data_IF_271689844548
#
_entry.id   IF_271689844548
#
_cell.length_a   1.000
_cell.length_b   1.000
_cell.length_c   1.000
_cell.angle_alpha   90.00
_cell.angle_beta   90.00
_cell.angle_gamma   90.00
#
_symmetry.space_group_name_H-M   'P 1'
#
loop_
_entity.id
_entity.type
_entity.pdbx_description
1 polymer ?
#
# COMPACT_ATOMS: atom_id res chain seq x y z
N UNK A 1 -6.78 17.28 -18.43
CA UNK A 1 -5.92 15.83 -18.37
C UNK A 1 -6.98 15.01 -19.17
N UNK A 2 -6.49 14.45 -20.47
CA UNK A 2 -7.31 13.36 -20.94
C UNK A 2 -6.51 12.11 -20.52
N UNK A 3 -7.65 11.06 -20.19
CA UNK A 3 -6.91 9.59 -19.69
C UNK A 3 -7.86 8.98 -21.17
N UNK A 4 -6.55 8.59 -21.75
CA UNK A 4 -6.70 7.31 -23.02
C UNK A 4 -7.15 6.50 -22.55
N UNK A 5 -7.50 5.46 -23.00
CA UNK A 5 -8.20 3.81 -22.37
C UNK A 5 -7.12 3.38 -21.92
N UNK A 6 -7.08 2.47 -21.07
CA UNK A 6 -6.48 2.02 -20.37
C UNK A 6 -6.42 0.09 -19.40
N UNK A 7 -6.04 -0.53 -19.62
CA UNK A 7 -5.88 -1.56 -18.57
C UNK A 7 -5.68 -1.46 -16.89
N UNK A 8 -6.49 -1.44 -16.02
CA UNK A 8 -6.15 -1.55 -14.79
C UNK A 8 -6.69 -2.74 -14.20
N UNK A 9 -5.13 -3.57 -13.20
CA UNK A 9 -5.37 -4.72 -12.29
C UNK A 9 -6.61 -4.61 -11.35
N UNK A 10 -7.50 -4.29 -11.10
CA UNK A 10 -8.13 -4.53 -10.01
C UNK A 10 -8.62 -6.29 -9.61
N UNK A 11 -8.05 -6.33 -8.06
CA UNK A 11 -8.21 -8.03 -7.52
C UNK A 11 -7.26 -8.60 -8.27
N UNK A 12 -7.80 -9.53 -8.73
CA UNK A 12 -7.06 -10.69 -9.91
C UNK A 12 -7.57 -10.72 -11.17
N UNK A 13 -8.25 -9.86 -11.26
CA UNK A 13 -8.75 -9.44 -12.75
C UNK A 13 -8.29 -7.70 -13.58
N UNK A 14 -8.34 -8.41 -15.08
CA UNK A 14 -8.03 -6.81 -15.80
C UNK A 14 -9.76 -6.17 -15.85
N UNK A 15 -9.53 -4.64 -15.95
CA UNK A 15 -10.53 -3.65 -16.37
C UNK A 15 -10.34 -2.34 -17.11
N UNK A 16 -11.36 -2.78 -17.86
CA UNK A 16 -10.69 -1.45 -19.19
C UNK A 16 -11.18 -0.26 -18.59
N UNK A 17 -10.18 0.67 -18.16
CA UNK A 17 -10.91 1.90 -17.92
C UNK A 17 -10.56 3.32 -18.72
N UNK A 18 -12.08 3.07 -19.49
CA UNK A 18 -12.28 4.30 -20.53
C UNK A 18 -12.44 5.87 -20.63
N UNK A 19 -13.29 5.93 -19.26
CA UNK A 19 -12.90 7.55 -19.03
C UNK A 19 -12.93 8.07 -17.91
N UNK A 20 -13.24 9.20 -17.22
CA UNK A 20 -13.25 9.35 -16.10
C UNK A 20 -14.59 9.62 -15.29
N UNK A 21 -15.43 9.23 -15.77
CA UNK A 21 -16.82 8.77 -15.23
C UNK A 21 -16.70 7.34 -14.76
N UNK A 22 -16.01 6.47 -15.16
CA UNK A 22 -15.45 5.28 -14.69
C UNK A 22 -15.01 5.05 -13.23
N UNK A 23 -14.46 6.43 -12.62
CA UNK A 23 -14.08 6.13 -11.42
C UNK A 23 -15.47 6.13 -9.99
N UNK A 24 -16.61 6.15 -10.97
CA UNK A 24 -18.12 6.28 -10.40
C UNK A 24 -19.00 4.74 -10.04
N UNK A 25 -17.94 3.82 -11.08
CA UNK A 25 -18.44 2.83 -11.21
C UNK A 25 -18.66 1.81 -10.13
N UNK A 26 -20.05 1.88 -9.52
CA UNK A 26 -20.19 0.40 -9.01
C UNK A 26 -19.83 -1.36 -9.35
N UNK A 27 -19.01 -1.90 -8.70
CA UNK A 27 -19.07 -3.32 -8.86
C UNK A 27 -19.90 -4.13 -8.33
N UNK A 28 -20.22 -5.42 -8.73
CA UNK A 28 -21.69 -6.28 -7.91
C UNK A 28 -20.71 -6.91 -6.64
N UNK A 29 -19.41 -6.73 -6.90
CA UNK A 29 -18.50 -7.36 -5.50
C UNK A 29 -17.66 -6.07 -5.49
N UNK A 30 -17.55 -5.69 -3.79
CA UNK A 30 -17.44 -4.24 -3.10
C UNK A 30 -15.92 -4.17 -3.22
N UNK A 31 -15.08 -5.53 -3.03
CA UNK A 31 -13.43 -5.87 -3.09
C UNK A 31 -12.83 -4.95 -4.55
N UNK A 32 -13.77 -4.94 -5.75
CA UNK A 32 -13.24 -4.33 -7.02
C UNK A 32 -13.82 -2.85 -6.62
N UNK A 33 -14.78 -2.17 -5.99
CA UNK A 33 -14.76 -1.24 -5.66
C UNK A 33 -13.47 -0.13 -4.78
N UNK A 34 -13.32 -0.90 -3.59
CA UNK A 34 -12.19 -0.49 -3.11
C UNK A 34 -10.95 -0.76 -3.97
N UNK A 35 -10.28 -1.51 -4.30
CA UNK A 35 -9.62 -1.76 -5.54
C UNK A 35 -9.16 -1.03 -6.59
N UNK A 36 -10.18 -0.83 -6.93
CA UNK A 36 -10.23 0.60 -8.08
C UNK A 36 -9.72 1.98 -7.45
N UNK A 37 -9.99 2.35 -6.18
CA UNK A 37 -9.72 3.29 -5.54
C UNK A 37 -8.40 3.48 -4.51
N UNK A 38 -8.05 2.07 -4.39
CA UNK A 38 -6.21 1.74 -3.43
C UNK A 38 -5.03 1.78 -4.31
N UNK A 39 -5.01 2.54 -5.83
CA UNK A 39 -4.11 2.65 -6.72
C UNK A 39 -3.13 1.95 -6.47
N UNK A 40 -3.08 0.52 -5.88
CA UNK A 40 -2.33 -0.90 -6.56
C UNK A 40 -2.16 -0.75 -8.47
N UNK A 41 -2.93 -0.72 -8.80
CA UNK A 41 -2.70 -0.63 -10.39
C UNK A 41 -1.65 0.37 -10.82
N UNK A 42 -1.42 1.34 -9.88
CA UNK A 42 0.00 1.92 -10.09
C UNK A 42 1.81 1.01 -10.01
N UNK A 43 1.55 0.24 -9.62
CA UNK A 43 2.76 -0.53 -9.34
C UNK A 43 2.50 -2.23 -9.82
N UNK A 44 1.25 -2.78 -10.24
CA UNK A 44 1.11 -3.84 -11.28
C UNK A 44 1.32 -2.96 -12.41
N UNK A 45 1.13 -1.83 -13.08
CA UNK A 45 1.66 -1.84 -14.51
C UNK A 45 2.85 -1.48 -14.06
N UNK A 46 3.71 -1.36 -13.61
CA UNK A 46 5.39 -1.14 -13.73
C UNK A 46 6.07 -2.89 -13.58
N UNK A 47 5.56 -3.76 -13.28
CA UNK A 47 6.17 -5.19 -12.63
C UNK A 47 5.70 -6.01 -14.21
N UNK A 48 4.14 -5.71 -15.01
CA UNK A 48 3.60 -6.07 -16.11
C UNK A 48 4.74 -5.76 -17.19
N UNK A 49 4.43 -6.25 -18.28
CA UNK A 49 5.18 -5.69 -19.67
C UNK A 49 3.94 -5.37 -20.77
N UNK A 50 3.03 -4.44 -20.19
CA UNK A 50 1.96 -3.65 -20.76
C UNK A 50 2.80 -2.58 -21.35
N UNK A 51 2.59 -1.77 -22.23
CA UNK A 51 3.72 -0.81 -22.77
C UNK A 51 3.54 0.53 -22.80
N UNK A 52 3.09 0.36 -20.93
CA UNK A 52 3.11 1.53 -20.00
C UNK A 52 3.73 1.31 -18.70
N UNK A 53 4.04 2.29 -17.47
CA UNK A 53 3.96 3.69 -18.10
C UNK A 53 5.73 4.61 -17.99
N UNK A 54 5.50 5.31 -18.67
CA UNK A 54 6.00 6.87 -18.67
C UNK A 54 5.46 7.24 -17.59
N UNK A 55 6.10 7.52 -16.61
CA UNK A 55 5.52 8.42 -15.39
C UNK A 55 4.45 9.20 -15.28
N UNK A 56 4.74 10.22 -16.55
CA UNK A 56 3.68 10.63 -16.76
C UNK A 56 2.16 10.14 -17.02
N UNK A 57 1.88 9.11 -17.26
CA UNK A 57 0.65 7.99 -17.49
C UNK A 57 -0.03 8.14 -16.22
N UNK A 58 0.80 7.69 -15.11
CA UNK A 58 0.36 6.97 -13.60
C UNK A 58 -0.05 8.73 -12.67
N UNK A 59 0.92 9.87 -13.78
CA UNK A 59 0.50 10.87 -12.52
C UNK A 59 -0.87 11.55 -13.31
N UNK A 60 -0.93 11.45 -14.61
CA UNK A 60 -2.47 11.93 -15.38
C UNK A 60 -4.05 11.20 -14.56
N UNK A 61 -3.22 9.89 -14.51
CA UNK A 61 -4.62 8.74 -13.62
C UNK A 61 -4.89 9.68 -12.26
N UNK A 62 -3.83 9.83 -11.64
CA UNK A 62 -3.79 10.15 -10.21
C UNK A 62 -4.25 11.47 -10.09
N UNK A 63 -4.05 12.72 -11.26
CA UNK A 63 -4.73 13.44 -11.13
C UNK A 63 -6.23 13.52 -11.74
N UNK A 64 -6.63 12.74 -12.67
CA UNK A 64 -7.98 12.32 -12.87
C UNK A 64 -8.92 11.96 -12.17
N UNK A 65 -8.56 10.81 -10.80
CA UNK A 65 -9.08 10.48 -9.60
C UNK A 65 -8.88 11.77 -8.93
N UNK A 66 -8.12 12.74 -8.82
CA UNK A 66 -8.01 13.59 -7.52
C UNK A 66 -9.22 14.73 -8.24
N UNK A 67 -9.52 14.98 -9.19
CA UNK A 67 -10.16 15.94 -9.71
C UNK A 67 -11.65 15.46 -9.74
N UNK A 68 -12.00 13.95 -9.83
CA UNK A 68 -13.26 13.77 -9.73
C UNK A 68 -13.54 13.60 -8.05
N UNK A 69 -12.81 12.68 -7.68
CA UNK A 69 -13.03 12.23 -5.89
C UNK A 69 -12.79 13.07 -5.02
N UNK A 70 -11.68 14.09 -4.98
CA UNK A 70 -11.32 14.58 -3.83
C UNK A 70 -12.38 15.57 -2.81
N UNK A 71 -13.33 16.06 -3.42
CA UNK A 71 -14.40 16.58 -2.73
C UNK A 71 -15.34 15.94 -2.14
N UNK A 72 -15.50 14.75 -2.79
CA UNK A 72 -16.66 13.76 -1.77
C UNK A 72 -15.72 12.75 -0.97
N UNK A 73 -15.81 13.36 0.43
CA UNK A 73 -15.03 12.04 1.22
C UNK A 73 -15.95 11.59 1.96
N UNK A 74 -16.62 10.26 0.94
CA UNK A 74 -17.68 9.60 1.29
C UNK A 74 -17.26 7.93 0.56
N UNK A 75 -17.69 6.98 1.07
CA UNK A 75 -17.95 5.56 0.34
C UNK A 75 -16.21 4.43 0.51
N UNK A 76 -16.38 3.88 -0.12
CA UNK A 76 -15.23 2.86 -0.73
C UNK A 76 -13.84 3.76 -1.31
N UNK A 77 -13.75 5.01 -2.01
CA UNK A 77 -12.84 5.79 -2.16
C UNK A 77 -12.76 6.48 -0.85
N UNK A 78 -13.04 6.76 0.00
CA UNK A 78 -12.98 7.69 1.42
C UNK A 78 -12.24 6.60 2.50
N UNK A 79 -12.53 4.93 2.36
CA UNK A 79 -12.30 3.94 3.14
C UNK A 79 -11.08 4.14 3.86
N UNK A 80 -10.95 4.31 5.22
CA UNK A 80 -9.40 5.07 5.74
C UNK A 80 -8.11 3.95 5.09
N UNK A 81 -8.60 2.25 4.89
CA UNK A 81 -7.60 1.34 4.26
C UNK A 81 -7.53 1.86 2.98
N UNK A 82 -8.50 2.30 2.02
CA UNK A 82 -8.21 2.64 0.48
C UNK A 82 -7.52 3.71 0.74
N UNK A 83 -7.74 4.78 1.69
CA UNK A 83 -6.88 5.97 2.01
C UNK A 83 -5.37 5.63 2.06
N UNK A 84 -5.14 4.65 3.05
CA UNK A 84 -4.28 4.44 3.06
C UNK A 84 -3.01 3.66 1.80
N UNK A 85 -3.61 2.98 1.63
CA UNK A 85 -3.38 2.28 0.31
C UNK A 85 -2.62 3.57 -0.93
N UNK A 86 -3.73 4.13 -1.16
CA UNK A 86 -3.28 5.54 -2.02
C UNK A 86 -2.09 6.09 -1.99
N UNK A 87 -2.15 6.19 -0.92
CA UNK A 87 -0.69 7.37 -0.22
C UNK A 87 0.20 6.34 -0.31
N UNK A 88 0.14 5.36 -0.04
CA UNK A 88 1.39 4.64 0.21
C UNK A 88 1.93 4.00 -1.23
N UNK A 89 1.05 3.72 -2.31
CA UNK A 89 0.87 3.60 -3.43
C UNK A 89 1.91 4.78 -4.83
N UNK A 90 0.70 5.86 -4.21
CA UNK A 90 1.26 7.14 -4.85
C UNK A 90 2.69 7.30 -4.41
N UNK A 91 3.17 7.06 -3.21
CA UNK A 91 4.85 7.30 -2.95
C UNK A 91 5.79 6.19 -3.77
N UNK A 92 5.59 5.02 -3.33
CA UNK A 92 6.18 4.26 -3.96
C UNK A 92 6.06 4.33 -5.46
N UNK A 93 5.22 4.75 -6.48
CA UNK A 93 5.62 4.77 -7.58
C UNK A 93 6.11 6.03 -8.25
N UNK A 94 6.01 6.94 -7.05
CA UNK A 94 6.99 8.18 -7.34
C UNK A 94 8.56 7.69 -7.33
N UNK A 95 8.74 6.89 -6.44
CA UNK A 95 10.10 6.28 -5.91
C UNK A 95 10.51 5.45 -7.54
N UNK A 96 9.68 4.12 -7.75
CA UNK A 96 9.80 3.40 -8.76
C UNK A 96 10.11 4.21 -9.96
N UNK A 97 9.42 5.45 -10.47
CA UNK A 97 9.88 6.21 -11.77
C UNK A 97 10.21 7.49 -12.26
N UNK A 98 10.81 7.69 -10.74
CA UNK A 98 11.99 8.64 -10.74
C UNK A 98 13.30 8.28 -10.94
N UNK A 99 13.51 9.15 -12.22
CA UNK A 99 14.51 8.87 -13.24
C UNK A 99 15.97 8.74 -12.36
N UNK A 100 16.25 10.22 -11.37
CA UNK A 100 17.06 10.65 -10.39
C UNK A 100 16.81 10.02 -9.36
N UNK A 101 16.17 8.80 -8.65
CA UNK A 101 15.88 8.98 -7.51
C UNK A 101 16.92 9.23 -6.62
N UNK A 102 18.21 8.07 -6.58
CA UNK A 102 19.43 8.59 -6.22
C UNK A 102 20.11 10.00 -5.68
N UNK A 103 19.44 11.34 -6.72
CA UNK A 103 19.84 12.34 -5.95
C UNK A 103 18.50 13.20 -6.04
N UNK A 104 17.60 12.67 -6.08
CA UNK A 104 16.08 13.61 -5.92
C UNK A 104 15.48 13.44 -4.28
N UNK A 105 15.27 14.33 -3.85
CA UNK A 105 14.79 14.30 -2.30
C UNK A 105 13.43 13.97 -2.34
N UNK A 106 13.02 12.65 -1.15
CA UNK A 106 11.76 12.24 -0.98
C UNK A 106 10.73 13.01 -1.41
N UNK A 107 10.84 14.33 -1.23
CA UNK A 107 9.85 15.64 -1.19
C UNK A 107 10.11 15.85 -2.73
N UNK A 108 10.96 15.08 -3.62
CA UNK A 108 10.51 15.74 -4.89
C UNK A 108 9.88 14.91 -6.04
N UNK A 109 9.95 13.44 -5.31
CA UNK A 109 9.10 12.39 -6.03
C UNK A 109 7.59 12.72 -6.96
N UNK A 110 6.94 13.19 -6.64
CA UNK A 110 5.10 13.55 -6.84
C UNK A 110 5.53 15.23 -7.16
N UNK A 111 4.00 15.22 -7.92
CA UNK A 111 4.15 17.17 -8.27
C UNK A 111 3.58 17.29 -7.03
N UNK A 112 3.73 19.10 -7.09
CA UNK A 112 2.97 19.61 -5.87
C UNK A 112 1.82 19.81 -5.69
N UNK A 113 0.71 19.48 -6.92
CA UNK A 113 -0.62 19.19 -7.12
C UNK A 113 -1.30 17.90 -6.08
N UNK A 114 -0.57 16.62 -6.58
CA UNK A 114 -0.54 15.89 -6.17
C UNK A 114 -0.10 15.07 -4.81
N UNK A 115 0.53 16.06 -4.17
CA UNK A 115 1.27 16.05 -2.87
C UNK A 115 0.21 17.08 -1.95
N UNK A 116 -0.45 17.79 -2.79
CA UNK A 116 -1.12 18.63 -2.06
C UNK A 116 -2.39 17.72 -1.74
N UNK A 117 -2.81 16.87 -2.43
CA UNK A 117 -4.46 16.02 -2.47
C UNK A 117 -3.62 14.45 -1.74
N UNK A 118 -2.71 14.26 -1.63
CA UNK A 118 -2.30 13.05 -0.88
C UNK A 118 -2.02 13.94 1.04
N UNK A 119 -1.69 15.09 0.88
CA UNK A 119 -1.88 15.70 2.33
C UNK A 119 -3.18 15.81 3.07
N UNK A 120 -4.29 16.67 2.16
CA UNK A 120 -5.67 16.23 2.71
C UNK A 120 -6.46 14.60 3.12
N UNK A 121 -5.54 13.74 1.92
CA UNK A 121 -6.11 12.80 2.47
C UNK A 121 -5.52 11.90 3.61
N UNK A 122 -4.02 12.58 4.01
CA UNK A 122 -3.21 12.02 5.44
C UNK A 122 -4.16 12.60 6.60
N UNK A 123 -4.27 13.85 6.40
CA UNK A 123 -5.07 14.95 7.44
C UNK A 123 -6.64 13.81 7.54
N UNK A 124 -7.53 13.55 6.53
CA UNK A 124 -8.76 12.54 6.55
C UNK A 124 -8.11 11.89 7.47
N UNK A 125 -7.39 10.88 7.09
CA UNK A 125 -6.52 9.26 7.72
C UNK A 125 -6.43 9.54 9.15
N UNK A 126 -5.88 10.64 9.73
CA UNK A 126 -5.32 11.23 10.73
C UNK A 126 -6.67 11.20 11.70
N UNK A 127 -7.55 11.53 11.16
CA UNK A 127 -9.06 11.86 11.93
C UNK A 127 -9.79 10.65 11.86
N UNK A 128 -8.77 9.70 10.98
CA UNK A 128 -10.12 8.50 10.52
C UNK A 128 -10.07 6.70 10.72
N UNK A 129 -8.78 6.93 11.90
CA UNK A 129 -7.60 5.77 11.88
C UNK A 129 -8.21 4.11 12.05
N UNK A 130 -8.29 3.52 11.97
CA UNK A 130 -8.68 1.89 11.80
C UNK A 130 -8.43 1.48 13.49
N UNK A 131 -8.72 2.20 14.31
CA UNK A 131 -8.39 2.02 15.62
C UNK A 131 -9.75 1.52 16.53
N UNK A 132 -9.72 -0.12 16.57
CA UNK A 132 -11.22 -0.12 17.07
C UNK A 132 -10.62 -0.83 18.51
N UNK A 133 -9.69 -0.28 18.81
CA UNK A 133 -9.37 -0.69 20.88
C UNK A 133 -8.30 -1.72 20.83
N UNK A 134 -7.71 -2.16 21.68
CA UNK A 134 -7.35 -3.36 21.98
C UNK A 134 -7.29 -4.95 22.16
N UNK A 135 -6.83 -5.87 21.60
CA UNK A 135 -7.66 -6.91 20.75
C UNK A 135 -8.46 -7.02 20.16
N UNK A 136 -8.79 -5.80 19.68
CA UNK A 136 -9.86 -5.63 18.26
C UNK A 136 -9.70 -5.35 16.86
N UNK A 137 -8.28 -4.97 17.04
CA UNK A 137 -7.98 -4.01 16.07
C UNK A 137 -6.91 -4.94 15.15
N UNK A 138 -7.18 -5.05 13.79
CA UNK A 138 -6.56 -6.10 13.05
C UNK A 138 -5.62 -5.43 12.33
N UNK A 139 -4.77 -5.60 11.19
CA UNK A 139 -3.90 -5.44 10.38
C UNK A 139 -4.34 -3.99 10.02
N UNK A 140 -5.36 -3.33 9.64
CA UNK A 140 -5.40 -1.89 9.07
C UNK A 140 -5.08 -0.99 9.69
N UNK A 141 -4.84 -1.17 11.33
CA UNK A 141 -4.04 0.36 11.88
C UNK A 141 -2.96 0.12 11.33
N UNK A 142 -2.14 -0.75 10.51
CA UNK A 142 -0.68 -0.57 10.68
C UNK A 142 -0.62 -0.05 9.05
N UNK A 143 -1.44 -0.19 8.69
CA UNK A 143 -1.38 0.16 6.89
C UNK A 143 -1.68 1.99 7.05
N UNK A 144 -2.44 2.02 8.25
CA UNK A 144 -3.07 3.73 8.28
C UNK A 144 -1.77 3.97 8.70
N UNK A 145 -0.88 3.45 9.91
CA UNK A 145 0.54 4.01 10.00
C UNK A 145 1.48 4.10 8.91
N UNK A 146 1.40 3.11 8.22
CA UNK A 146 2.31 3.37 6.96
C UNK A 146 2.40 4.46 6.06
N UNK A 147 0.90 4.70 5.53
CA UNK A 147 0.64 5.94 4.79
C UNK A 147 1.14 7.14 5.46
N UNK A 148 0.74 6.83 6.98
CA UNK A 148 1.09 8.24 7.81
C UNK A 148 2.69 8.40 7.83
N UNK A 149 3.34 7.46 7.64
CA UNK A 149 4.87 7.87 7.72
C UNK A 149 5.44 8.02 6.18
N UNK A 150 4.94 7.46 5.48
CA UNK A 150 5.35 7.39 3.89
C UNK A 150 4.35 8.91 3.26
N UNK A 151 3.41 9.76 3.78
CA UNK A 151 2.55 11.15 3.96
C UNK A 151 4.02 11.96 4.79
N UNK A 152 4.52 11.51 5.70
CA UNK A 152 5.35 12.56 6.64
C UNK A 152 6.99 12.86 5.62
N UNK A 153 7.15 11.72 5.24
CA UNK A 153 8.58 12.26 4.54
C UNK A 153 8.66 12.67 3.41
N UNK A 154 7.03 12.43 2.15
CA UNK A 154 6.41 12.97 0.97
C UNK A 154 6.40 14.74 1.75
N UNK A 155 5.77 15.14 2.27
CA UNK A 155 5.31 16.34 2.59
C UNK A 155 6.10 17.34 3.76
N UNK A 156 7.08 16.32 4.40
CA UNK A 156 8.70 16.84 5.42
C UNK A 156 7.13 17.40 6.71
N UNK A 157 5.94 16.62 7.21
CA UNK A 157 5.40 16.83 8.26
C UNK A 157 5.65 15.50 9.26
N UNK A 158 6.21 16.40 10.34
CA UNK A 158 6.92 15.52 11.73
C UNK A 158 5.60 14.65 12.49
N UNK A 159 4.48 15.37 12.35
CA UNK A 159 3.39 14.92 13.31
C UNK A 159 2.94 13.34 12.71
N UNK A 160 2.82 13.70 11.31
CA UNK A 160 2.16 12.12 10.65
C UNK A 160 3.40 11.11 11.16
N UNK A 161 4.38 11.49 11.30
CA UNK A 161 5.85 10.31 11.78
C UNK A 161 5.37 10.28 12.97
N UNK A 162 5.02 11.21 13.81
CA UNK A 162 4.44 10.81 15.06
C UNK A 162 3.61 9.82 15.51
N UNK A 163 2.37 9.80 15.17
CA UNK A 163 1.44 9.62 14.88
C UNK A 163 1.33 8.24 13.94
N UNK A 164 2.42 7.87 13.31
CA UNK A 164 3.13 6.47 12.65
C UNK A 164 3.32 5.84 13.55
N UNK A 165 4.43 6.33 14.17
CA UNK A 165 5.14 5.76 15.34
C UNK A 165 4.32 4.91 16.34
N UNK A 166 3.50 6.00 16.93
CA UNK A 166 2.39 6.08 18.54
C UNK A 166 1.42 4.60 18.01
N UNK A 167 0.99 4.99 16.72
CA UNK A 167 0.25 3.60 16.51
C UNK A 167 1.26 1.94 16.48
N UNK A 168 2.40 2.31 15.54
CA UNK A 168 3.13 1.20 15.35
C UNK A 168 3.50 0.56 16.83
N UNK A 169 4.22 1.33 17.69
CA UNK A 169 4.07 0.73 19.18
C UNK A 169 2.98 0.33 19.74
N UNK A 170 1.58 0.40 19.86
CA UNK A 170 0.57 0.31 20.54
C UNK A 170 0.34 -0.72 19.68
N UNK A 171 0.36 -0.98 18.49
CA UNK A 171 -0.44 -2.30 17.79
C UNK A 171 0.08 -3.17 16.93
N UNK A 172 1.87 -2.92 16.48
CA UNK A 172 2.24 -4.08 15.80
C UNK A 172 2.69 -5.22 17.09
N UNK A 173 3.16 -5.06 18.29
CA UNK A 173 3.57 -6.41 19.13
C UNK A 173 2.61 -6.99 19.44
N UNK A 174 0.86 -6.68 19.55
CA UNK A 174 -0.06 -7.79 19.36
C UNK A 174 -0.97 -8.43 18.45
N UNK A 175 -0.26 -7.54 17.28
CA UNK A 175 -0.65 -8.17 15.95
C UNK A 175 0.40 -9.27 15.29
N UNK A 176 1.80 -9.32 16.09
CA UNK A 176 3.02 -10.05 15.41
C UNK A 176 3.01 -11.03 16.38
N UNK A 177 3.42 -12.30 16.54
CA UNK A 177 3.38 -13.50 17.22
C UNK A 177 4.74 -13.08 17.50
N UNK A 178 5.23 -14.09 19.11
CA UNK A 178 6.46 -13.67 19.09
C UNK A 178 7.82 -14.53 18.19
N UNK A 179 7.19 -15.74 17.59
CA UNK A 179 7.70 -16.35 16.34
C UNK A 179 7.61 -15.64 14.96
N UNK A 180 6.89 -14.61 14.94
CA UNK A 180 6.74 -14.06 13.83
C UNK A 180 5.84 -14.04 12.60
N UNK A 181 4.45 -14.81 13.60
CA UNK A 181 2.92 -15.13 12.37
C UNK A 181 2.47 -13.60 12.82
N UNK A 182 1.96 -13.56 12.00
CA UNK A 182 0.67 -12.55 11.73
C UNK A 182 -0.91 -12.69 12.36
N UNK A 183 -1.38 -12.44 13.29
CA UNK A 183 -2.23 -13.28 14.23
C UNK A 183 -3.50 -13.21 13.77
N UNK A 184 -3.98 -12.77 12.36
CA UNK A 184 -4.73 -12.94 11.70
C UNK A 184 -4.94 -14.57 10.90
N UNK A 185 -3.80 -15.18 10.88
CA UNK A 185 -3.63 -16.46 10.39
C UNK A 185 -3.66 -16.80 8.96
N UNK A 186 -3.57 -15.63 8.24
CA UNK A 186 -3.39 -16.19 6.98
C UNK A 186 -2.82 -15.60 5.89
N UNK A 187 -2.44 -17.22 5.04
CA UNK A 187 -0.89 -17.04 4.03
C UNK A 187 -0.49 -15.60 3.52
N UNK A 188 -1.58 -15.26 2.66
CA UNK A 188 -1.87 -14.18 2.14
C UNK A 188 -1.62 -12.65 2.40
N UNK A 189 -2.07 -12.97 4.09
CA UNK A 189 -1.89 -11.29 4.73
C UNK A 189 -0.51 -11.63 5.66
N UNK A 190 -0.09 -12.97 5.30
CA UNK A 190 1.62 -12.59 5.92
C UNK A 190 2.62 -11.79 5.31
N UNK A 191 2.33 -12.36 3.96
CA UNK A 191 3.51 -11.52 2.57
C UNK A 191 2.71 -10.05 2.71
N UNK A 192 1.69 -9.99 2.77
CA UNK A 192 1.46 -8.30 2.54
C UNK A 192 2.07 -7.46 3.45
N UNK A 193 1.69 -7.95 4.68
CA UNK A 193 1.89 -7.43 5.92
C UNK A 193 3.57 -7.35 6.21
N UNK A 194 4.08 -8.27 6.10
CA UNK A 194 5.57 -7.98 5.68
C UNK A 194 5.71 -7.35 4.65
N UNK A 195 5.31 -7.00 3.90
CA UNK A 195 6.08 -6.22 2.78
C UNK A 195 5.56 -5.07 3.34
N UNK A 196 4.65 -4.59 4.24
CA UNK A 196 4.17 -3.21 4.63
C UNK A 196 5.83 -2.83 5.09
N UNK A 197 5.60 -3.54 6.32
CA UNK A 197 6.93 -3.86 7.33
C UNK A 197 8.42 -3.40 7.15
N UNK A 198 8.20 -4.04 5.88
CA UNK A 198 10.09 -3.67 4.91
C UNK A 198 9.77 -2.34 3.84
N UNK A 199 8.77 -2.20 3.98
CA UNK A 199 8.78 -0.74 3.08
C UNK A 199 8.77 0.46 4.00
N UNK A 200 8.01 0.39 5.34
CA UNK A 200 8.61 1.07 6.44
C UNK A 200 10.06 0.83 7.30
N UNK A 201 10.43 -0.39 7.07
CA UNK A 201 11.62 0.00 7.56
C UNK A 201 13.09 0.55 6.67
N UNK A 202 12.89 -0.04 4.91
CA UNK A 202 13.29 0.67 3.99
C UNK A 202 13.50 2.38 4.28
N UNK A 203 11.98 2.55 4.08
CA UNK A 203 11.90 4.44 4.25
C UNK A 203 12.35 4.99 5.83
N UNK A 204 12.12 3.94 7.08
CA UNK A 204 13.04 4.76 7.89
C UNK A 204 14.25 5.10 7.84
N UNK A 205 14.93 3.74 6.94
CA UNK A 205 16.65 3.85 7.24
C UNK A 205 17.03 5.19 6.01
N UNK A 206 16.62 5.39 4.77
CA UNK A 206 16.88 6.33 3.88
C UNK A 206 16.34 7.27 4.43
N UNK A 207 15.62 8.06 5.15
CA UNK A 207 14.91 9.06 5.63
C UNK A 207 15.42 9.36 7.30
N UNK A 208 16.41 8.47 7.94
CA UNK A 208 17.13 8.67 8.93
C UNK A 208 16.38 8.68 10.04
N UNK A 209 15.15 8.05 9.93
CA UNK A 209 14.48 7.84 11.24
C UNK A 209 14.92 7.02 11.87
N UNK A 210 15.65 6.85 12.60
CA UNK A 210 16.06 6.05 13.70
C UNK A 210 15.56 4.94 14.59
N UNK A 211 14.63 5.98 15.02
CA UNK A 211 13.68 5.19 16.32
C UNK A 211 13.03 4.09 15.88
N UNK A 212 11.95 4.79 14.36
CA UNK A 212 11.33 4.04 13.80
C UNK A 212 11.76 2.37 13.49
N UNK A 213 12.96 2.82 12.74
CA UNK A 213 13.81 1.61 11.87
C UNK A 213 14.60 0.31 13.23
N UNK A 214 14.64 1.34 14.06
CA UNK A 214 14.98 0.00 15.18
C UNK A 214 14.48 -0.52 16.12
N UNK A 215 12.80 0.16 15.93
CA UNK A 215 11.59 -0.55 16.39
C UNK A 215 11.17 -1.32 15.77
N UNK A 216 11.49 -1.21 14.39
CA UNK A 216 10.73 -2.02 13.19
C UNK A 216 11.02 -3.71 12.88
N UNK A 217 12.82 -3.04 12.78
CA UNK A 217 13.78 -4.34 12.41
C UNK A 217 13.90 -5.43 13.51
N UNK A 218 13.45 -5.85 14.43
CA UNK A 218 12.86 -6.95 14.78
C UNK A 218 11.62 -7.69 14.63
N UNK A 219 10.80 -7.09 14.01
CA UNK A 219 10.07 -7.57 13.55
C UNK A 219 9.76 -7.81 12.33
N UNK A 220 10.16 -6.96 11.56
CA UNK A 220 10.88 -7.14 9.90
C UNK A 220 11.43 -8.84 9.74
N UNK A 221 12.90 -9.01 10.51
CA UNK A 221 13.26 -10.24 10.60
C UNK A 221 12.61 -11.62 10.98
N UNK A 222 11.45 -11.39 11.76
CA UNK A 222 10.90 -12.75 12.03
C UNK A 222 9.57 -12.59 10.70
N UNK A 223 9.03 -11.86 10.66
CA UNK A 223 7.85 -11.38 9.61
C UNK A 223 8.59 -12.20 8.43
N UNK A 224 9.40 -12.04 7.28
CA UNK A 224 9.84 -12.52 6.97
C UNK A 224 10.70 -14.41 6.86
N UNK A 225 10.98 -14.44 7.88
CA UNK A 225 11.46 -16.04 8.53
C UNK A 225 9.90 -16.66 8.22
N UNK A 226 9.10 -15.95 8.77
CA UNK A 226 7.48 -17.06 8.21
C UNK A 226 7.24 -16.65 7.49
N UNK A 227 7.56 -15.62 6.53
CA UNK A 227 6.94 -15.92 5.45
C UNK A 227 7.58 -17.40 4.24
N UNK A 228 8.17 -17.44 4.83
CA UNK A 228 9.65 -18.74 3.98
C UNK A 228 8.69 -19.73 5.13
N UNK A 229 8.15 -20.05 5.87
CA UNK A 229 7.47 -21.43 6.65
C UNK A 229 6.17 -21.43 5.26
N UNK A 230 5.52 -20.17 4.90
CA UNK A 230 4.33 -20.31 3.71
C UNK A 230 5.53 -20.74 2.29
N UNK A 231 6.19 -20.88 1.90
CA UNK A 231 6.90 -21.35 0.90
C UNK A 231 7.03 -22.59 0.70
N UNK A 232 7.03 -23.10 0.37
CA UNK A 232 5.95 -25.13 -0.16
C UNK A 232 6.82 -25.76 -1.46
N UNK A 233 7.25 -26.80 -1.60
CA UNK A 233 7.56 -27.24 -2.81
C UNK A 233 6.14 -27.82 -3.27
N UNK A 234 5.84 -27.27 -4.19
CA UNK A 234 4.91 -28.62 -4.99
C UNK A 234 5.35 -29.90 -5.82
N UNK A 235 4.39 -31.02 -5.38
CA UNK A 235 4.94 -32.58 -5.63
C UNK A 235 4.27 -32.37 -6.96
N UNK A 236 3.94 -31.82 -7.82
CA UNK A 236 3.43 -31.91 -8.90
C UNK A 236 4.36 -32.05 -9.90
N UNK A 237 5.19 -30.53 -9.75
CA UNK A 237 5.52 -29.71 -10.98
C UNK A 237 7.17 -29.07 -9.87
N UNK A 238 7.23 -29.42 -8.73
CA UNK A 238 8.59 -29.00 -7.85
C UNK A 238 9.12 -27.40 -8.38
N UNK A 239 7.73 -26.70 -8.05
CA UNK A 239 7.93 -25.38 -7.95
C UNK A 239 7.31 -24.62 -6.75
N UNK A 240 7.74 -24.05 -6.25
CA UNK A 240 7.69 -23.25 -4.88
C UNK A 240 6.12 -22.86 -5.88
N UNK A 241 5.87 -22.63 -4.17
CA UNK A 241 3.86 -22.38 -3.88
C UNK A 241 3.86 -21.57 -2.62
N UNK A 242 2.93 -20.94 -2.57
CA UNK A 242 2.52 -20.70 -1.47
C UNK A 242 1.01 -21.37 -0.94
N UNK A 243 1.01 -21.91 -0.01
CA UNK A 243 -0.50 -22.42 0.36
C UNK A 243 -1.72 -21.75 0.78
N UNK A 244 -2.74 -21.36 -0.29
CA UNK A 244 -3.95 -20.45 0.56
C UNK A 244 -4.61 -20.91 1.57
N UNK A 245 -4.07 -20.55 3.11
CA UNK A 245 -4.55 -20.41 4.24
C UNK A 245 -5.52 -19.36 5.13
N UNK A 246 -6.19 -19.59 5.23
CA UNK A 246 -7.42 -17.94 5.68
C UNK A 246 -7.39 -17.75 4.32
N UNK A 247 -7.55 -15.92 4.70
CA UNK A 247 -7.95 -15.31 3.46
C UNK A 247 -7.10 -14.92 2.83
N UNK A 248 -7.91 -14.37 1.40
CA UNK A 248 -6.82 -13.89 0.09
C UNK A 248 -7.54 -12.65 0.10
N UNK A 249 -6.64 -11.30 0.41
CA UNK A 249 -6.67 -10.37 0.22
C UNK A 249 -6.84 -9.80 -1.27
N UNK A 250 -7.82 -9.14 -1.78
CA UNK A 250 -7.62 -7.69 -3.35
C UNK A 250 -6.79 -7.06 -3.72
N UNK A 251 -5.68 -6.88 -2.33
CA UNK A 251 -4.96 -6.28 -2.69
C UNK A 251 -3.86 -6.29 -4.27
N UNK A 252 -3.29 -7.17 -3.65
CA UNK A 252 -2.29 -7.56 -4.89
C UNK A 252 -2.32 -9.59 -5.51
N UNK A 253 -1.95 -10.03 -6.49
CA UNK A 253 -2.17 -11.25 -6.88
C UNK A 253 -1.13 -11.91 -5.53
N UNK A 254 -1.57 -13.33 -6.06
CA UNK A 254 -0.69 -14.32 -5.12
C UNK A 254 0.85 -14.22 -5.80
N UNK A 255 0.94 -14.45 -7.15
CA UNK A 255 1.62 -14.51 -7.80
C UNK A 255 3.09 -13.21 -8.16
N UNK A 256 1.95 -12.00 -7.32
CA UNK A 256 2.71 -10.87 -7.64
C UNK A 256 3.59 -10.69 -6.02
N UNK A 257 3.81 -11.47 -5.20
CA UNK A 257 3.60 -11.42 -3.69
C UNK A 257 4.63 -12.64 -3.32
N UNK A 258 4.74 -13.72 -4.60
CA UNK A 258 5.78 -14.79 -4.39
C UNK A 258 7.09 -14.78 -4.33
N UNK A 259 7.46 -13.52 -4.64
CA UNK A 259 9.07 -12.44 -5.15
C UNK A 259 9.61 -12.24 -3.99
N UNK A 260 8.28 -11.83 -3.05
CA UNK A 260 8.77 -10.66 -1.68
C UNK A 260 10.21 -11.09 -0.72
N UNK A 261 9.91 -12.38 -0.31
CA UNK A 261 11.13 -12.36 0.50
C UNK A 261 12.59 -13.15 -0.07
#
# INVERSE_FOLDING_TARGET
YTIDECELILCADTFSFKKESDWFIEFKDEEYNFSLHRWNWLLTSLSNNTNNPAREWGLNMMRSWINKMIDDQNGDAWHPYTTGERISNAFMFGILTSEDFVYSKQTDILPEDIKSALNLMAIYLSDHLEYKGKGKTGNHVINNARALLFASILLDIESYSNLSFSILRSNLPELVSTDGFLSEGSSHYQFIFTRWILEMLWLSKISNKCDIYDFLHPFSSKLVKQCGFFIVEDLDDGLLSIPLIGDVSPDFPVSWLSSLP
#
